data_IF_068060473425
#
_entry.id   IF_068060473425
#
_cell.length_a   1.000
_cell.length_b   1.000
_cell.length_c   1.000
_cell.angle_alpha   90.00
_cell.angle_beta   90.00
_cell.angle_gamma   90.00
#
_symmetry.space_group_name_H-M   'P 1'
#
loop_
_entity.id
_entity.type
_entity.pdbx_description
1 polymer ?
#
# COMPACT_ATOMS: atom_id res chain seq x y z
N UNK A 1 -7.14 -23.52 10.30
CA UNK A 1 -6.51 -23.83 11.70
C UNK A 1 -5.70 -22.96 12.07
N UNK A 2 -5.18 -22.13 12.73
CA UNK A 2 -3.93 -20.46 12.68
C UNK A 2 -2.81 -21.34 13.26
N UNK A 3 -2.12 -20.89 12.35
CA UNK A 3 -0.30 -21.67 12.58
C UNK A 3 -0.07 -20.94 14.35
N UNK A 4 0.12 -21.14 14.80
CA UNK A 4 0.77 -20.88 16.40
C UNK A 4 2.12 -19.91 15.78
N UNK A 5 3.11 -20.07 14.94
CA UNK A 5 3.92 -19.80 14.30
C UNK A 5 3.87 -17.94 13.71
N UNK A 6 2.72 -18.09 12.93
CA UNK A 6 1.97 -17.37 12.17
C UNK A 6 1.58 -15.88 12.98
N UNK A 7 0.86 -16.79 13.97
CA UNK A 7 -0.16 -15.95 15.16
C UNK A 7 1.01 -14.94 16.09
N UNK A 8 2.06 -15.53 16.50
CA UNK A 8 3.48 -14.86 17.30
C UNK A 8 4.40 -14.16 15.87
N UNK A 9 3.83 -14.62 14.59
CA UNK A 9 5.15 -13.73 13.57
C UNK A 9 6.48 -14.06 13.68
N UNK A 10 6.85 -15.14 14.04
CA UNK A 10 8.33 -15.80 13.89
C UNK A 10 8.15 -17.27 13.38
N UNK A 11 9.46 -17.40 12.34
CA UNK A 11 9.67 -18.53 11.66
C UNK A 11 9.55 -20.17 12.36
N UNK A 12 8.62 -21.05 11.86
CA UNK A 12 9.07 -22.39 12.43
C UNK A 12 10.35 -22.63 13.06
N UNK A 13 11.36 -22.01 12.80
CA UNK A 13 12.62 -22.12 13.24
C UNK A 13 13.56 -21.23 13.98
N UNK A 14 12.42 -20.45 15.01
CA UNK A 14 12.69 -19.24 15.98
C UNK A 14 12.86 -20.02 17.00
N UNK A 15 14.20 -19.42 17.96
CA UNK A 15 14.38 -20.23 18.84
C UNK A 15 13.45 -19.42 20.00
N UNK A 16 13.82 -20.44 21.33
CA UNK A 16 13.21 -19.64 22.36
C UNK A 16 12.92 -18.10 22.83
N UNK A 17 14.23 -17.36 22.84
CA UNK A 17 14.68 -16.28 23.08
C UNK A 17 13.67 -15.42 21.77
N UNK A 18 14.13 -15.66 20.57
CA UNK A 18 13.03 -14.92 19.83
C UNK A 18 11.83 -15.24 19.64
N UNK A 19 11.16 -16.16 20.26
CA UNK A 19 9.71 -16.61 20.31
C UNK A 19 9.32 -15.67 21.69
N UNK A 20 9.64 -15.84 22.71
CA UNK A 20 9.67 -15.09 23.68
C UNK A 20 10.01 -13.40 24.06
N UNK A 21 10.78 -12.62 22.52
CA UNK A 21 10.76 -11.61 22.18
C UNK A 21 9.58 -10.95 21.52
N UNK A 22 9.12 -11.46 20.33
CA UNK A 22 7.77 -11.49 19.50
C UNK A 22 6.55 -11.39 20.40
N UNK A 23 6.38 -12.82 21.32
CA UNK A 23 5.23 -12.54 22.14
C UNK A 23 5.61 -11.41 22.89
N UNK A 24 6.46 -10.90 23.55
CA UNK A 24 6.88 -9.16 24.19
C UNK A 24 6.23 -8.51 24.06
N UNK A 25 7.03 -7.95 22.27
CA UNK A 25 5.90 -7.09 21.67
C UNK A 25 4.59 -6.79 21.09
N UNK A 26 4.48 -8.26 20.63
CA UNK A 26 2.61 -8.21 20.61
C UNK A 26 2.44 -7.85 21.77
N UNK A 27 2.25 -8.38 22.94
CA UNK A 27 1.28 -8.04 24.48
C UNK A 27 1.57 -6.55 24.65
N UNK A 28 3.03 -5.82 24.56
CA UNK A 28 2.82 -4.28 24.44
C UNK A 28 1.72 -3.68 23.67
N UNK A 29 2.09 -4.11 22.03
CA UNK A 29 1.09 -3.71 21.10
C UNK A 29 -0.45 -3.40 21.07
N UNK A 30 -0.60 -4.86 21.71
CA UNK A 30 -2.33 -5.14 22.24
C UNK A 30 -2.39 -4.72 23.42
N UNK A 31 -1.57 -4.07 24.40
CA UNK A 31 -2.03 -3.49 25.82
C UNK A 31 -3.14 -2.76 26.00
N UNK A 32 -3.99 -2.97 27.00
CA UNK A 32 -5.21 -1.88 26.92
C UNK A 32 -5.30 -0.94 27.69
N UNK A 33 -4.20 -1.03 28.26
CA UNK A 33 -3.38 0.37 28.31
C UNK A 33 -3.48 1.36 27.44
N UNK A 34 -3.06 0.96 26.19
CA UNK A 34 -2.95 1.87 24.82
C UNK A 34 -4.58 2.09 24.27
N UNK A 35 -5.25 1.26 24.40
CA UNK A 35 -6.51 1.44 24.28
C UNK A 35 -7.88 1.88 25.50
N UNK A 36 -7.46 2.15 26.33
CA UNK A 36 -8.08 2.56 27.53
C UNK A 36 -8.65 3.72 27.18
N UNK A 37 -10.51 3.52 27.06
CA UNK A 37 -10.78 5.26 26.57
C UNK A 37 -11.54 4.43 25.12
N UNK A 38 -10.83 3.44 24.14
CA UNK A 38 -11.01 3.53 22.70
C UNK A 38 -12.83 2.80 22.54
N UNK A 39 -12.97 2.23 21.92
CA UNK A 39 -14.27 1.93 21.80
C UNK A 39 -14.24 0.17 21.62
N UNK A 40 -15.80 0.52 22.33
CA UNK A 40 -15.90 -1.25 23.07
C UNK A 40 -15.34 -2.26 21.70
N UNK A 41 -15.89 -2.55 20.80
CA UNK A 41 -15.82 -3.08 19.57
C UNK A 41 -14.07 -3.28 19.36
N UNK A 42 -13.39 -2.00 19.33
CA UNK A 42 -11.89 -2.19 19.50
C UNK A 42 -11.32 -3.15 20.38
N UNK A 43 -11.90 -2.70 21.88
CA UNK A 43 -11.33 -3.38 23.08
C UNK A 43 -11.23 -4.65 23.19
N UNK A 44 -12.53 -5.28 22.34
CA UNK A 44 -12.84 -6.20 22.29
C UNK A 44 -12.15 -7.25 21.48
N UNK A 45 -11.32 -6.46 20.39
CA UNK A 45 -10.77 -7.26 19.18
C UNK A 45 -9.33 -7.45 19.72
N UNK A 46 -8.91 -6.41 20.36
CA UNK A 46 -7.52 -6.81 21.38
C UNK A 46 -7.59 -7.49 21.85
N UNK A 47 -8.86 -7.79 23.23
CA UNK A 47 -8.30 -8.93 24.17
C UNK A 47 -8.66 -10.06 23.39
N UNK A 48 -9.30 -10.36 22.20
CA UNK A 48 -9.53 -11.54 21.44
C UNK A 48 -8.14 -12.38 20.66
N UNK A 49 -7.12 -10.77 20.42
CA UNK A 49 -5.82 -10.96 19.91
C UNK A 49 -5.33 -11.41 20.41
N UNK A 50 -4.93 -11.03 22.35
CA UNK A 50 -3.77 -11.06 22.88
C UNK A 50 -4.16 -12.93 23.36
N UNK A 51 -5.35 -13.37 23.87
CA UNK A 51 -5.67 -14.68 24.15
C UNK A 51 -5.73 -15.46 23.11
N UNK A 52 -5.54 -15.20 21.39
CA UNK A 52 -4.68 -16.10 20.44
C UNK A 52 -3.30 -15.80 21.32
N UNK A 53 -2.50 -14.71 20.67
CA UNK A 53 -1.15 -14.54 21.61
C UNK A 53 -0.72 -15.25 22.53
N UNK A 54 -1.56 -15.54 24.03
CA UNK A 54 -1.56 -15.94 24.71
C UNK A 54 -1.17 -17.64 24.65
N UNK A 55 -2.12 -18.19 24.03
CA UNK A 55 -2.47 -19.24 23.47
C UNK A 55 -1.34 -20.07 22.79
N UNK A 56 -0.73 -19.40 21.73
CA UNK A 56 -0.06 -20.02 20.75
C UNK A 56 1.48 -19.70 21.68
N UNK A 57 1.82 -18.66 22.44
CA UNK A 57 2.85 -18.47 23.35
C UNK A 57 2.79 -19.79 24.28
N UNK A 58 1.79 -20.34 24.80
CA UNK A 58 2.11 -21.02 25.76
C UNK A 58 2.52 -22.69 25.09
N UNK A 59 1.68 -22.78 24.14
CA UNK A 59 2.22 -23.88 23.12
C UNK A 59 3.79 -24.37 22.71
N UNK A 60 4.19 -22.91 22.19
CA UNK A 60 5.73 -22.48 21.33
C UNK A 60 6.84 -22.66 22.33
N UNK A 61 5.99 -22.06 23.79
CA UNK A 61 7.25 -21.93 24.73
C UNK A 61 8.25 -22.98 25.13
N UNK A 62 7.09 -23.94 25.32
CA UNK A 62 7.07 -25.21 26.07
C UNK A 62 8.01 -25.78 24.91
N UNK A 63 9.74 -26.62 24.83
CA UNK A 63 10.27 -27.08 24.25
C UNK A 63 9.09 -28.67 23.66
N UNK A 64 8.49 -29.48 24.29
CA UNK A 64 7.79 -30.48 24.52
C UNK A 64 6.80 -30.24 24.10
N UNK A 65 5.71 -29.40 24.44
CA UNK A 65 4.41 -28.52 23.52
C UNK A 65 4.68 -28.22 22.04
N UNK A 66 5.70 -27.71 21.66
CA UNK A 66 6.19 -27.25 20.83
C UNK A 66 6.54 -28.32 19.40
N UNK A 67 7.10 -29.32 20.12
CA UNK A 67 7.98 -30.92 19.65
C UNK A 67 6.55 -31.92 18.80
N UNK A 68 5.57 -31.86 20.03
CA UNK A 68 4.24 -32.35 19.72
C UNK A 68 3.70 -31.89 18.51
N UNK A 69 3.32 -30.51 18.72
CA UNK A 69 2.48 -29.47 17.47
C UNK A 69 3.31 -29.24 16.24
N UNK A 70 4.58 -29.36 16.19
CA UNK A 70 5.32 -29.80 15.09
C UNK A 70 5.54 -31.42 14.22
N UNK A 71 4.80 -32.33 15.53
CA UNK A 71 4.84 -33.94 15.10
C UNK A 71 3.34 -33.42 14.26
N UNK A 72 2.43 -33.04 14.61
CA UNK A 72 0.96 -32.83 14.17
C UNK A 72 0.86 -32.30 13.33
N UNK A 73 1.60 -30.78 13.06
CA UNK A 73 1.72 -30.24 11.34
C UNK A 73 2.31 -30.92 10.28
N UNK A 74 3.24 -31.74 10.73
CA UNK A 74 4.11 -32.82 9.72
C UNK A 74 3.31 -34.00 9.36
N UNK A 75 2.58 -34.52 10.61
CA UNK A 75 1.39 -35.83 10.24
C UNK A 75 0.10 -35.22 9.26
N UNK A 76 0.13 -33.77 9.66
CA UNK A 76 -0.98 -33.28 8.56
C UNK A 76 -0.73 -32.46 7.26
N UNK A 77 0.32 -32.67 7.10
CA UNK A 77 1.41 -32.43 5.48
C UNK A 77 1.48 -33.34 4.74
N UNK A 78 2.07 -34.51 5.37
CA UNK A 78 1.80 -35.80 4.99
C UNK A 78 0.11 -36.82 4.51
N UNK A 79 -0.64 -36.28 4.95
CA UNK A 79 -2.31 -36.49 4.87
C UNK A 79 -3.19 -35.84 3.61
N UNK A 80 -2.26 -35.03 3.75
CA UNK A 80 -3.01 -34.13 2.78
C UNK A 80 -2.43 -34.63 1.28
N UNK A 81 -3.35 -35.61 0.54
CA UNK A 81 -3.36 -36.40 -0.76
C UNK A 81 -2.48 -35.09 -1.50
N UNK A 82 -1.68 -35.19 -2.44
CA UNK A 82 -1.05 -34.78 -3.45
C UNK A 82 -1.91 -34.35 -4.46
N UNK A 83 -2.91 -33.35 -4.75
CA UNK A 83 -3.83 -33.28 -5.81
C UNK A 83 -2.69 -32.15 -6.35
N UNK A 84 -1.93 -32.20 -7.69
CA UNK A 84 -0.75 -31.78 -7.88
C UNK A 84 0.43 -31.35 -7.31
N UNK A 85 0.90 -32.57 -7.37
CA UNK A 85 2.23 -33.29 -7.44
C UNK A 85 2.68 -32.50 -8.95
N UNK A 86 2.91 -31.31 -8.61
CA UNK A 86 4.14 -30.59 -9.76
C UNK A 86 5.32 -31.67 -9.63
N UNK A 87 5.55 -32.73 -10.55
CA UNK A 87 6.84 -33.52 -10.45
C UNK A 87 8.40 -32.63 -9.70
N UNK A 88 8.66 -32.80 -9.08
CA UNK A 88 9.91 -31.81 -8.66
C UNK A 88 10.62 -32.98 -9.08
N UNK A 89 11.19 -32.59 -10.59
CA UNK A 89 11.89 -33.45 -11.50
C UNK A 89 13.34 -33.26 -9.86
N UNK A 90 14.19 -34.39 -10.44
CA UNK A 90 15.82 -34.21 -9.97
C UNK A 90 16.31 -33.24 -10.05
N UNK A 91 16.56 -32.33 -9.09
CA UNK A 91 17.85 -30.95 -9.43
C UNK A 91 19.11 -31.61 -10.00
N UNK A 92 18.74 -31.47 -11.24
CA UNK A 92 19.86 -31.37 -11.66
C UNK A 92 20.86 -29.97 -11.33
N UNK A 93 21.73 -30.79 -10.74
CA UNK A 93 22.87 -29.33 -10.34
C UNK A 93 23.12 -28.42 -11.07
N UNK A 94 21.80 -27.42 -11.81
CA UNK A 94 22.08 -26.07 -12.83
C UNK A 94 22.96 -25.14 -11.96
N UNK A 95 24.24 -24.98 -12.06
CA UNK A 95 24.92 -24.34 -11.32
C UNK A 95 24.79 -22.66 -12.06
N UNK A 96 23.90 -21.67 -11.24
CA UNK A 96 23.76 -20.51 -11.67
C UNK A 96 25.05 -19.61 -12.06
N UNK A 97 25.49 -19.00 -12.87
CA UNK A 97 26.59 -18.28 -13.03
C UNK A 97 26.66 -16.77 -12.69
N UNK A 98 26.90 -16.68 -11.64
CA UNK A 98 26.84 -15.23 -10.69
C UNK A 98 27.35 -13.80 -11.18
N UNK A 99 28.58 -14.02 -12.49
CA UNK A 99 29.22 -13.40 -13.27
C UNK A 99 28.68 -11.76 -13.38
N UNK A 100 28.69 -10.53 -13.35
CA UNK A 100 28.03 -9.47 -13.94
C UNK A 100 27.82 -9.37 -15.51
N UNK A 101 26.75 -9.69 -16.55
CA UNK A 101 26.88 -9.77 -17.63
C UNK A 101 27.58 -8.20 -18.22
N UNK A 102 28.35 -8.83 -19.30
CA UNK A 102 29.22 -7.98 -20.21
C UNK A 102 28.41 -6.98 -20.48
N UNK A 103 28.85 -5.27 -20.46
CA UNK A 103 27.85 -4.06 -20.50
C UNK A 103 27.93 -4.73 -22.36
N UNK A 104 26.51 -4.03 -22.36
CA UNK A 104 25.87 -4.33 -23.47
C UNK A 104 26.31 -3.01 -24.73
N UNK A 105 27.21 -2.29 -24.57
CA UNK A 105 27.81 -1.40 -25.57
C UNK A 105 27.08 -0.31 -26.20
N UNK A 106 26.08 0.19 -25.12
CA UNK A 106 24.81 0.62 -26.36
C UNK A 106 24.03 -0.10 -27.23
N UNK A 107 23.66 -1.19 -27.11
CA UNK A 107 22.56 -1.67 -27.71
C UNK A 107 21.85 -2.25 -26.80
N UNK A 108 20.63 -2.60 -27.33
CA UNK A 108 19.84 -3.01 -26.78
C UNK A 108 19.87 -4.72 -27.22
N UNK A 109 19.48 -5.83 -25.93
CA UNK A 109 19.93 -7.01 -25.90
C UNK A 109 18.34 -7.65 -26.89
N UNK A 110 18.77 -8.44 -28.03
CA UNK A 110 17.13 -8.57 -28.44
C UNK A 110 16.12 -9.82 -27.88
N UNK A 111 15.09 -9.44 -28.40
CA UNK A 111 14.24 -10.10 -27.56
C UNK A 111 13.87 -11.70 -27.48
N UNK A 112 14.92 -12.28 -27.73
CA UNK A 112 15.05 -13.27 -27.31
C UNK A 112 16.65 -14.06 -26.36
N UNK A 113 17.09 -12.75 -25.60
CA UNK A 113 18.13 -13.20 -25.48
C UNK A 113 17.99 -14.10 -23.59
N UNK A 114 17.86 -14.95 -23.60
CA UNK A 114 18.10 -15.65 -22.58
C UNK A 114 18.97 -15.01 -21.52
N UNK A 115 18.03 -14.42 -20.37
CA UNK A 115 18.40 -13.46 -19.00
C UNK A 115 18.99 -14.63 -18.04
N UNK A 116 18.87 -15.98 -18.12
CA UNK A 116 18.89 -16.73 -16.57
C UNK A 116 20.45 -17.34 -17.37
N UNK A 117 21.72 -17.12 -17.11
CA UNK A 117 22.67 -18.12 -17.01
C UNK A 117 23.01 -19.63 -16.84
N UNK A 118 22.15 -20.52 -17.53
CA UNK A 118 22.64 -21.84 -16.81
C UNK A 118 23.73 -22.55 -17.55
N UNK A 119 24.59 -23.01 -17.26
CA UNK A 119 26.12 -23.28 -17.74
C UNK A 119 25.61 -24.87 -18.25
N UNK A 120 25.38 -25.31 -19.39
CA UNK A 120 25.47 -26.19 -19.92
C UNK A 120 26.61 -26.29 -20.73
N UNK A 121 27.15 -27.40 -20.03
CA UNK A 121 28.66 -27.84 -20.91
C UNK A 121 29.37 -28.24 -21.95
N UNK A 122 28.96 -27.50 -22.92
CA UNK A 122 29.13 -27.93 -24.39
C UNK A 122 30.51 -27.56 -25.24
N UNK A 123 31.14 -29.20 -25.02
CA UNK A 123 32.20 -29.07 -26.04
C UNK A 123 32.79 -28.28 -27.46
N UNK A 124 33.69 -28.09 -27.48
CA UNK A 124 34.52 -26.93 -28.23
C UNK A 124 34.34 -27.61 -29.76
N UNK A 125 34.47 -26.82 -30.62
CA UNK A 125 34.62 -26.85 -32.11
C UNK A 125 34.56 -25.16 -32.45
N UNK A 126 35.79 -23.98 -33.31
CA UNK A 126 36.64 -24.56 -34.28
C UNK A 126 36.52 -23.49 -35.60
N UNK A 127 36.97 -21.89 -35.43
CA UNK A 127 37.25 -21.67 -36.78
C UNK A 127 36.71 -21.43 -37.75
N UNK A 128 36.21 -20.07 -37.70
CA UNK A 128 36.39 -19.79 -39.80
C UNK A 128 36.61 -18.03 -40.04
N UNK A 129 37.67 -17.85 -40.52
CA UNK A 129 38.13 -16.66 -40.89
C UNK A 129 38.13 -16.14 -42.18
N UNK A 130 37.54 -14.64 -42.51
CA UNK A 130 37.40 -14.60 -43.96
C UNK A 130 37.13 -13.03 -43.96
N UNK A 131 38.63 -12.13 -44.41
CA UNK A 131 38.25 -10.70 -44.24
C UNK A 131 37.97 -10.62 -46.27
N UNK A 132 37.50 -9.12 -45.97
CA UNK A 132 37.67 -8.07 -47.26
C UNK A 132 36.47 -6.84 -46.95
N UNK A 133 36.51 -6.01 -46.95
CA UNK A 133 35.74 -4.44 -47.17
C UNK A 133 35.20 -4.31 -48.54
N UNK A 134 33.61 -4.05 -48.81
CA UNK A 134 33.51 -3.10 -50.30
C UNK A 134 33.12 -1.73 -49.95
N UNK A 135 32.07 -1.47 -50.38
CA UNK A 135 32.67 0.45 -50.80
C UNK A 135 31.31 1.16 -50.53
N UNK A 136 31.41 2.25 -50.70
CA UNK A 136 30.64 3.54 -50.36
C UNK A 136 29.26 3.00 -50.11
N UNK A 137 28.45 4.09 -49.22
CA UNK A 137 27.07 3.53 -48.58
C UNK A 137 26.02 3.56 -49.25
N UNK A 138 25.49 2.77 -49.29
CA UNK A 138 24.14 2.03 -50.18
C UNK A 138 22.71 2.51 -49.00
N UNK A 139 22.92 2.85 -48.17
CA UNK A 139 21.80 3.09 -46.85
C UNK A 139 20.97 4.53 -47.22
N UNK A 140 21.77 5.59 -48.00
CA UNK A 140 20.78 7.20 -47.90
C UNK A 140 19.39 6.47 -48.86
N UNK A 141 19.99 5.62 -49.88
CA UNK A 141 18.67 5.65 -50.61
C UNK A 141 16.98 4.79 -49.88
N UNK A 142 17.26 3.85 -49.13
CA UNK A 142 16.44 3.10 -48.34
C UNK A 142 15.78 4.03 -47.03
N UNK A 143 16.75 4.40 -46.45
CA UNK A 143 16.69 5.47 -45.07
C UNK A 143 15.19 6.52 -45.43
N UNK A 144 15.52 7.08 -46.95
CA UNK A 144 14.04 8.29 -47.39
C UNK A 144 13.27 7.51 -47.39
N UNK A 145 13.18 6.36 -48.00
CA UNK A 145 11.83 5.03 -48.06
C UNK A 145 10.74 5.04 -47.01
N UNK A 146 12.24 4.67 -46.11
CA UNK A 146 11.42 3.98 -44.57
C UNK A 146 10.91 5.06 -44.02
N UNK A 147 11.69 6.09 -43.81
CA UNK A 147 11.11 7.19 -42.86
C UNK A 147 9.80 8.13 -43.69
N UNK A 148 9.83 7.67 -44.99
CA UNK A 148 8.21 8.28 -45.61
C UNK A 148 7.27 6.97 -45.32
N UNK A 149 7.31 5.66 -45.69
CA UNK A 149 6.65 5.14 -45.16
C UNK A 149 5.98 5.04 -43.73
N UNK A 150 7.46 5.13 -42.06
CA UNK A 150 6.83 5.29 -41.24
C UNK A 150 5.90 6.23 -40.73
N UNK A 151 5.82 7.83 -41.28
CA UNK A 151 5.29 8.42 -41.15
C UNK A 151 3.61 8.49 -41.95
N UNK A 152 3.85 7.79 -42.97
CA UNK A 152 2.45 7.24 -43.57
C UNK A 152 1.61 6.00 -42.61
N UNK A 153 2.54 5.15 -41.94
CA UNK A 153 1.99 4.30 -41.16
C UNK A 153 1.64 4.75 -39.64
N UNK A 154 2.02 5.69 -39.56
CA UNK A 154 2.06 6.18 -37.95
C UNK A 154 0.31 7.51 -37.92
N UNK A 155 0.45 8.37 -39.26
CA UNK A 155 -0.71 9.26 -39.48
C UNK A 155 -1.70 8.29 -39.91
N UNK A 156 -1.51 6.91 -40.88
CA UNK A 156 -2.98 5.85 -40.69
C UNK A 156 -3.34 5.35 -39.65
N UNK A 157 -1.95 4.58 -38.60
CA UNK A 157 -3.21 4.43 -37.35
C UNK A 157 -3.61 5.81 -36.63
N UNK A 158 -2.98 6.84 -36.76
CA UNK A 158 -3.07 8.18 -35.79
C UNK A 158 -4.95 8.42 -36.45
N UNK A 159 -5.19 8.00 -37.69
CA UNK A 159 -6.08 8.37 -38.35
C UNK A 159 -7.44 7.84 -38.18
N UNK A 160 -6.73 6.16 -37.78
CA UNK A 160 -7.80 5.29 -37.67
C UNK A 160 -8.31 4.71 -36.38
N UNK A 161 -7.26 5.81 -35.54
CA UNK A 161 -7.87 5.78 -34.24
C UNK A 161 -8.70 6.64 -33.85
N UNK A 162 -8.74 7.59 -34.18
CA UNK A 162 -9.69 8.73 -34.34
C UNK A 162 -11.16 8.71 -34.77
N UNK A 163 -11.22 7.77 -35.64
CA UNK A 163 -11.93 7.46 -36.71
C UNK A 163 -12.95 6.66 -36.16
N UNK A 164 -12.37 5.52 -35.47
CA UNK A 164 -12.98 4.39 -34.86
C UNK A 164 -12.86 4.18 -33.27
N UNK A 165 -13.03 5.26 -32.97
CA UNK A 165 -13.24 5.70 -31.19
C UNK A 165 -14.48 5.34 -31.15
N UNK A 166 -15.36 4.51 -30.56
CA UNK A 166 -16.77 4.01 -30.65
C UNK A 166 -17.06 5.62 -29.13
N UNK A 167 -18.01 5.94 -30.22
CA UNK A 167 -18.53 7.39 -29.11
C UNK A 167 -19.62 6.49 -28.02
N UNK A 168 -19.34 7.29 -26.67
CA UNK A 168 -19.77 6.63 -25.48
C UNK A 168 -21.03 6.86 -25.59
N UNK A 169 -22.02 4.93 -25.36
CA UNK A 169 -23.51 5.35 -25.49
C UNK A 169 -23.35 5.16 -24.08
N UNK A 170 -24.56 6.21 -23.82
CA UNK A 170 -25.18 6.67 -22.73
C UNK A 170 -25.84 5.11 -22.34
N UNK A 171 -24.97 4.04 -21.29
CA UNK A 171 -26.12 2.96 -20.85
C UNK A 171 -26.88 3.22 -20.15
N UNK A 172 -28.41 3.74 -20.53
CA UNK A 172 -29.71 3.66 -20.43
C UNK A 172 -30.32 2.06 -20.47
N UNK A 173 -30.10 0.90 -19.68
CA UNK A 173 -31.10 -0.08 -20.17
C UNK A 173 -29.98 -1.51 -19.34
N UNK A 174 -30.91 -2.36 -18.89
CA UNK A 174 -30.38 -3.73 -18.37
C UNK A 174 -29.31 -4.06 -18.84
N UNK A 175 -28.21 -4.56 -18.52
CA UNK A 175 -26.90 -5.19 -18.59
C UNK A 175 -27.46 -6.73 -18.03
N UNK A 176 -26.91 -7.40 -19.35
CA UNK A 176 -26.88 -8.94 -18.98
C UNK A 176 -25.28 -8.72 -18.96
N UNK A 177 -24.94 -9.16 -17.77
CA UNK A 177 -23.85 -9.39 -16.97
C UNK A 177 -22.89 -10.81 -18.31
N UNK A 178 -21.85 -10.74 -18.84
CA UNK A 178 -21.29 -11.37 -19.37
C UNK A 178 -20.73 -12.33 -18.38
N UNK A 179 -20.59 -13.64 -17.49
CA UNK A 179 -19.98 -14.07 -16.46
C UNK A 179 -18.46 -14.36 -16.34
N UNK A 180 -18.13 -14.43 -17.61
CA UNK A 180 -16.86 -14.81 -17.81
C UNK A 180 -15.60 -14.09 -18.46
N UNK A 181 -15.88 -12.56 -18.42
CA UNK A 181 -14.67 -11.34 -18.06
C UNK A 181 -14.28 -11.32 -16.97
N UNK A 182 -13.10 -11.89 -17.03
CA UNK A 182 -12.28 -11.67 -15.76
C UNK A 182 -11.86 -9.97 -15.98
N UNK A 183 -12.67 -9.48 -14.47
CA UNK A 183 -12.28 -7.72 -14.49
C UNK A 183 -10.92 -8.03 -14.36
N UNK A 184 -10.35 -6.98 -14.03
CA UNK A 184 -8.44 -6.80 -14.00
C UNK A 184 -8.60 -6.90 -12.21
N UNK A 185 -8.18 -7.66 -11.89
CA UNK A 185 -8.35 -8.37 -10.73
C UNK A 185 -7.80 -6.82 -9.50
N UNK A 186 -8.77 -6.31 -9.66
CA UNK A 186 -8.31 -5.32 -8.14
C UNK A 186 -6.94 -6.01 -7.03
N UNK A 187 -6.27 -5.32 -6.81
CA UNK A 187 -4.64 -5.51 -6.34
C UNK A 187 -5.36 -5.95 -4.93
N UNK A 188 -4.82 -7.55 -4.58
CA UNK A 188 -5.33 -8.04 -3.59
C UNK A 188 -5.19 -7.63 -2.03
N UNK A 189 -5.14 -7.28 -0.91
CA UNK A 189 -5.42 -6.30 0.31
C UNK A 189 -3.98 -6.50 0.57
N UNK A 190 -3.43 -7.77 0.58
CA UNK A 190 -2.16 -8.19 0.95
C UNK A 190 -1.12 -6.87 -0.17
N UNK A 191 -1.19 -7.22 -1.39
CA UNK A 191 -0.67 -6.12 -2.45
C UNK A 191 -0.75 -4.51 -2.31
N UNK A 192 -2.18 -4.68 -1.87
CA UNK A 192 -2.00 -3.02 -1.47
C UNK A 192 -1.51 -2.78 -0.08
N UNK A 193 -1.65 -3.33 0.49
CA UNK A 193 -0.80 -3.21 2.22
C UNK A 193 0.93 -2.93 2.01
N UNK A 194 1.35 -3.96 0.94
CA UNK A 194 2.38 -4.19 0.27
C UNK A 194 3.29 -2.75 -0.24
N UNK A 195 2.56 -2.15 -0.78
CA UNK A 195 2.53 -0.88 -1.62
C UNK A 195 2.52 0.37 -0.51
N UNK A 196 1.96 0.37 0.27
CA UNK A 196 2.18 1.33 1.72
C UNK A 196 3.22 1.17 2.14
N UNK A 197 3.77 -0.39 3.10
CA UNK A 197 4.79 -0.38 3.62
C UNK A 197 5.99 0.19 2.32
N UNK A 198 6.06 0.10 1.46
CA UNK A 198 7.37 0.51 0.66
C UNK A 198 6.99 2.22 0.59
N UNK A 199 6.07 2.44 0.86
CA UNK A 199 6.08 4.13 0.46
C UNK A 199 6.08 4.58 1.57
N UNK A 200 5.79 4.07 2.87
CA UNK A 200 6.30 4.77 3.92
C UNK A 200 7.68 4.51 4.28
N UNK A 201 8.32 3.33 4.02
CA UNK A 201 9.70 2.97 3.78
C UNK A 201 10.63 3.95 2.63
N UNK A 202 10.23 4.00 1.41
CA UNK A 202 10.99 5.63 0.61
C UNK A 202 10.65 6.65 1.26
N UNK A 203 9.52 7.26 2.08
CA UNK A 203 9.27 8.45 2.51
C UNK A 203 10.53 8.65 3.49
N UNK A 204 10.42 7.85 4.37
CA UNK A 204 11.42 7.50 5.97
C UNK A 204 12.82 7.80 5.04
N UNK A 205 13.22 7.43 4.06
CA UNK A 205 14.69 7.39 3.54
C UNK A 205 14.73 9.05 3.24
N UNK A 206 13.89 9.64 2.11
CA UNK A 206 13.80 10.83 2.14
C UNK A 206 14.17 11.82 2.91
N UNK A 207 12.85 11.72 3.75
CA UNK A 207 13.32 12.56 5.19
C UNK A 207 14.44 12.40 5.88
N UNK A 208 15.48 11.26 5.87
CA UNK A 208 16.33 10.91 6.42
C UNK A 208 17.98 11.82 5.98
N UNK A 209 17.36 11.62 4.24
CA UNK A 209 18.66 12.03 3.17
C UNK A 209 18.15 14.18 3.38
N UNK A 210 16.50 14.28 3.77
CA UNK A 210 16.93 15.79 3.18
C UNK A 210 15.56 16.52 4.42
N UNK A 211 16.21 16.78 5.52
CA UNK A 211 14.92 16.20 6.80
C UNK A 211 15.21 18.03 7.26
N UNK A 212 15.21 19.05 6.56
CA UNK A 212 14.95 20.37 6.76
C UNK A 212 14.26 20.52 5.40
N UNK A 213 13.54 19.41 4.37
CA UNK A 213 12.64 19.91 3.42
C UNK A 213 11.60 19.75 3.97
N UNK A 214 10.14 20.71 4.12
CA UNK A 214 9.05 20.36 4.47
C UNK A 214 8.42 19.50 4.10
N UNK A 215 8.22 19.68 2.42
CA UNK A 215 7.32 18.38 1.85
C UNK A 215 7.73 17.04 1.53
N UNK A 216 9.23 17.16 2.39
CA UNK A 216 9.42 15.22 2.46
C UNK A 216 8.83 14.78 4.10
N UNK A 217 8.62 15.83 4.75
CA UNK A 217 7.63 15.17 5.98
C UNK A 217 6.51 15.41 5.82
N UNK A 218 5.44 16.21 4.71
CA UNK A 218 3.96 15.59 4.17
C UNK A 218 3.94 14.35 3.90
N UNK A 219 5.08 13.98 3.08
CA UNK A 219 4.91 12.63 2.10
C UNK A 219 5.21 11.40 2.85
N UNK A 220 5.86 11.70 3.96
CA UNK A 220 6.15 10.45 5.19
C UNK A 220 4.71 10.59 6.09
N UNK A 221 3.93 12.00 6.62
CA UNK A 221 2.51 11.29 7.23
C UNK A 221 2.03 11.08 5.89
N UNK A 222 1.76 11.38 4.86
CA UNK A 222 0.75 10.60 3.99
C UNK A 222 0.85 9.24 3.79
N UNK A 223 1.92 9.16 3.45
CA UNK A 223 1.90 7.42 3.57
C UNK A 223 1.74 6.73 4.79
N UNK A 224 1.88 7.40 5.90
CA UNK A 224 2.09 6.48 6.97
C UNK A 224 -0.09 6.63 7.75
N UNK A 225 -0.41 7.72 7.44
CA UNK A 225 -1.89 8.12 7.31
C UNK A 225 -2.87 7.11 6.37
N UNK A 226 -2.52 7.05 4.97
CA UNK A 226 -3.36 6.15 3.69
C UNK A 226 -3.44 5.17 4.09
N UNK A 227 -1.95 4.16 4.76
CA UNK A 227 -1.87 3.08 5.10
C UNK A 227 -2.62 2.47 6.35
N UNK A 228 -3.24 3.74 7.34
CA UNK A 228 -4.30 3.36 8.37
C UNK A 228 -5.80 3.18 7.88
N UNK A 229 -5.78 4.78 7.17
CA UNK A 229 -7.25 4.94 6.42
C UNK A 229 -7.47 3.78 5.35
N UNK A 230 -6.82 3.28 4.43
CA UNK A 230 -7.34 1.64 3.62
C UNK A 230 -7.80 0.90 4.46
N UNK A 231 -7.31 0.65 5.55
CA UNK A 231 -8.00 -0.14 6.89
C UNK A 231 -9.00 0.32 7.11
N UNK A 232 -9.14 1.21 8.28
CA UNK A 232 -10.57 2.15 8.45
C UNK A 232 -11.51 2.33 7.74
N UNK A 233 -11.52 2.56 6.09
CA UNK A 233 -12.67 2.07 5.23
C UNK A 233 -13.30 1.03 5.10
N UNK A 234 -12.75 -0.28 5.49
CA UNK A 234 -13.24 -1.80 5.32
C UNK A 234 -13.82 -2.25 6.33
N UNK A 235 -13.44 -1.39 7.67
CA UNK A 235 -13.78 -2.07 9.07
C UNK A 235 -15.71 -2.60 8.84
N UNK A 236 -16.21 -2.10 8.33
CA UNK A 236 -17.74 -2.21 7.84
C UNK A 236 -17.85 -3.10 7.42
N UNK A 237 -16.59 -4.01 6.36
CA UNK A 237 -16.77 -5.35 5.67
C UNK A 237 -16.64 -6.25 7.11
N UNK A 238 -16.38 -6.65 8.28
CA UNK A 238 -16.31 -7.30 9.07
C UNK A 238 -15.25 -7.99 9.40
N UNK A 239 -14.35 -8.11 8.34
CA UNK A 239 -13.26 -8.78 8.19
C UNK A 239 -12.62 -8.86 9.52
N UNK A 240 -12.19 -9.69 10.37
CA UNK A 240 -10.93 -9.93 11.37
C UNK A 240 -9.80 -9.45 11.21
N UNK A 241 -9.54 -10.09 9.77
CA UNK A 241 -7.74 -9.28 9.73
C UNK A 241 -7.84 -8.22 9.20
N UNK A 242 -8.54 -7.59 8.44
CA UNK A 242 -8.32 -6.11 8.44
C UNK A 242 -8.42 -5.35 9.58
N UNK A 243 -9.51 -5.35 10.56
CA UNK A 243 -9.48 -5.45 12.47
C UNK A 243 -8.27 -5.16 13.31
N UNK A 244 -7.57 -6.41 12.90
CA UNK A 244 -6.93 -6.85 13.58
C UNK A 244 -5.39 -5.54 13.04
N UNK A 245 -5.11 -5.54 11.99
CA UNK A 245 -4.72 -4.81 10.94
C UNK A 245 -4.63 -3.20 11.54
N UNK A 246 -5.99 -2.75 11.65
CA UNK A 246 -6.07 -1.49 11.85
C UNK A 246 -5.47 -1.15 13.27
N UNK A 247 -5.89 -2.12 14.13
CA UNK A 247 -5.25 -1.95 15.81
C UNK A 247 -3.97 -2.15 15.29
N UNK A 248 -3.02 -2.72 14.67
CA UNK A 248 -1.75 -2.80 14.33
C UNK A 248 -0.83 -1.41 14.63
N UNK A 249 -2.10 -0.91 13.29
CA UNK A 249 -1.16 0.50 12.37
C UNK A 249 -1.88 1.43 13.21
N UNK A 250 -2.96 1.36 13.70
CA UNK A 250 -3.60 2.11 14.62
C UNK A 250 -2.29 3.76 14.77
N UNK A 251 -1.52 3.49 16.23
CA UNK A 251 -0.50 3.94 16.04
C UNK A 251 0.32 4.88 14.67
N UNK A 252 0.16 4.42 13.78
CA UNK A 252 0.52 5.42 12.78
C UNK A 252 0.16 6.57 12.09
N UNK A 253 -1.07 6.72 12.57
CA UNK A 253 -1.77 8.00 12.72
C UNK A 253 -0.69 9.13 13.54
N UNK A 254 -0.18 8.71 14.85
CA UNK A 254 0.58 9.77 15.74
C UNK A 254 1.99 9.92 15.46
N UNK A 255 2.31 8.37 14.39
CA UNK A 255 3.77 9.21 13.65
C UNK A 255 3.72 10.09 12.22
N UNK A 256 2.30 10.04 11.62
CA UNK A 256 1.67 10.73 10.30
C UNK A 256 1.92 12.21 11.39
N UNK A 257 1.19 12.41 12.12
CA UNK A 257 1.02 13.40 13.38
C UNK A 257 2.42 14.05 13.56
N UNK A 258 3.21 13.37 13.89
CA UNK A 258 4.40 14.20 14.39
C UNK A 258 5.40 14.30 12.91
N UNK A 259 4.89 13.88 11.75
CA UNK A 259 6.03 14.00 10.50
C UNK A 259 4.46 15.43 10.36
N UNK A 260 3.55 15.31 10.05
CA UNK A 260 2.68 16.65 10.16
C UNK A 260 3.30 18.01 10.27
N UNK A 261 3.66 17.92 12.12
CA UNK A 261 4.27 18.93 13.09
C UNK A 261 5.73 19.15 12.69
N UNK A 262 6.38 18.16 12.25
CA UNK A 262 7.97 18.92 11.87
C UNK A 262 7.62 19.61 10.45
N UNK A 263 6.52 19.08 9.53
CA UNK A 263 6.62 19.67 8.15
C UNK A 263 5.65 21.29 8.13
N UNK A 264 4.87 21.41 9.67
CA UNK A 264 4.75 22.81 10.11
C UNK A 264 5.23 23.25 11.04
N UNK A 265 6.30 23.13 11.01
CA UNK A 265 7.26 23.85 11.92
C UNK A 265 8.47 24.00 10.85
N UNK A 266 8.79 23.19 9.91
CA UNK A 266 9.55 23.71 9.03
C UNK A 266 8.83 24.45 7.94
N UNK A 267 7.18 24.85 7.89
CA UNK A 267 6.78 25.98 7.06
C UNK A 267 5.14 25.91 8.07
N UNK A 268 5.77 27.09 8.86
CA UNK A 268 4.52 27.66 9.68
C UNK A 268 3.26 28.57 8.86
N UNK A 269 3.08 28.43 7.57
CA UNK A 269 2.64 28.91 6.86
C UNK A 269 1.52 27.95 5.90
N UNK A 270 2.19 26.50 5.70
CA UNK A 270 1.39 25.70 5.30
C UNK A 270 0.13 25.22 6.33
N UNK A 271 -0.86 25.44 5.47
CA UNK A 271 -2.66 25.32 5.54
C UNK A 271 -2.62 23.90 5.40
N UNK A 272 -1.90 23.19 4.31
CA UNK A 272 -1.92 21.54 4.10
C UNK A 272 -1.23 20.85 5.44
N UNK A 273 -0.05 22.04 5.73
CA UNK A 273 0.30 20.40 7.17
C UNK A 273 -0.34 20.86 8.11
N UNK A 274 -0.71 21.98 8.23
CA UNK A 274 -1.81 21.72 9.69
C UNK A 274 -3.06 21.29 9.52
N UNK A 275 -3.59 21.15 8.37
CA UNK A 275 -5.24 20.52 7.71
C UNK A 275 -4.53 18.79 7.87
N UNK A 276 -3.67 18.27 7.53
CA UNK A 276 -3.24 16.67 7.49
C UNK A 276 -2.68 16.38 9.26
N UNK A 277 -2.47 17.37 9.61
CA UNK A 277 -2.35 16.49 11.06
C UNK A 277 -3.45 16.94 11.75
N UNK A 278 -4.58 17.78 11.42
CA UNK A 278 -5.25 17.76 12.56
C UNK A 278 -6.30 16.71 12.09
N UNK A 279 -6.59 16.35 11.04
CA UNK A 279 -7.32 15.13 10.43
C UNK A 279 -6.70 13.67 11.09
N UNK A 280 -5.19 13.94 11.00
CA UNK A 280 -4.92 12.64 11.59
C UNK A 280 -4.75 12.25 12.93
N UNK A 281 -4.83 13.47 13.85
CA UNK A 281 -5.50 13.69 16.04
C UNK A 281 -6.66 13.03 15.76
N UNK A 282 -7.56 14.13 14.75
CA UNK A 282 -8.59 13.48 14.88
C UNK A 282 -9.10 12.06 14.63
N UNK A 283 -8.56 11.76 13.86
CA UNK A 283 -9.14 9.97 13.47
C UNK A 283 -8.87 9.07 14.46
N UNK A 284 -7.36 9.69 14.69
CA UNK A 284 -6.63 8.58 15.97
C UNK A 284 -7.74 8.88 17.61
N UNK A 285 -7.55 10.25 17.82
CA UNK A 285 -8.89 10.65 18.85
C UNK A 285 -10.23 9.66 19.11
N UNK A 286 -10.53 9.95 17.81
CA UNK A 286 -12.07 9.44 17.05
C UNK A 286 -11.83 7.89 17.82
N UNK A 287 -10.57 6.93 17.10
CA UNK A 287 -10.76 5.38 17.36
C UNK A 287 -10.33 4.99 18.32
N UNK A 288 -9.59 5.86 19.45
CA UNK A 288 -9.56 5.66 20.88
C UNK A 288 -10.08 6.31 21.72
N UNK A 289 -11.04 6.75 20.96
CA UNK A 289 -12.35 7.54 21.98
C UNK A 289 -11.97 9.04 23.03
N UNK A 290 -10.78 9.59 22.70
CA UNK A 290 -10.08 10.31 23.69
C UNK A 290 -9.91 12.10 22.79
N UNK A 291 -11.00 12.59 23.72
CA UNK A 291 -11.23 14.06 23.35
C UNK A 291 -9.99 14.87 23.44
N UNK A 292 -8.90 14.36 23.99
CA UNK A 292 -7.94 15.40 24.21
C UNK A 292 -7.20 15.97 22.85
N UNK A 293 -7.16 14.22 22.00
CA UNK A 293 -6.12 14.76 20.35
C UNK A 293 -7.16 14.96 19.60
N UNK A 294 -8.62 14.90 19.83
CA UNK A 294 -9.60 15.74 18.74
C UNK A 294 -9.48 16.99 18.77
N UNK A 295 -10.16 17.06 20.31
CA UNK A 295 -9.09 18.74 20.69
C UNK A 295 -8.16 19.54 19.49
N UNK A 296 -6.90 18.59 19.93
CA UNK A 296 -5.94 19.22 19.59
C UNK A 296 -5.89 19.41 17.71
N UNK A 297 -6.30 18.16 17.13
CA UNK A 297 -6.40 18.17 15.78
C UNK A 297 -7.78 19.18 15.30
N UNK A 298 -8.38 19.90 16.44
CA UNK A 298 -9.24 21.01 16.03
C UNK A 298 -9.00 22.04 15.85
N UNK A 299 -7.57 22.34 16.60
CA UNK A 299 -7.45 23.58 16.78
C UNK A 299 -6.52 23.39 15.66
N UNK A 300 -5.72 22.58 14.85
CA UNK A 300 -4.80 22.52 13.74
C UNK A 300 -5.91 22.83 12.74
N UNK A 301 -6.97 21.55 12.29
CA UNK A 301 -7.73 22.48 11.39
C UNK A 301 -8.04 23.69 11.10
N UNK A 302 -8.68 24.12 12.13
CA UNK A 302 -8.74 25.31 12.27
C UNK A 302 -8.27 26.61 12.14
N UNK A 303 -6.31 26.62 12.28
CA UNK A 303 -5.47 26.81 11.80
C UNK A 303 -5.63 27.08 10.59
N UNK A 304 -5.40 25.51 9.62
CA UNK A 304 -5.15 25.49 8.25
C UNK A 304 -6.19 26.63 7.26
N UNK A 305 -7.62 26.44 7.81
CA UNK A 305 -8.83 27.34 7.57
C UNK A 305 -8.68 28.73 7.74
N UNK A 306 -7.69 28.90 8.62
CA UNK A 306 -7.26 30.42 8.81
C UNK A 306 -5.88 31.09 8.11
N UNK A 307 -4.81 29.83 7.49
CA UNK A 307 -4.23 30.35 6.50
C UNK A 307 -4.46 30.34 5.23
N UNK A 308 -5.75 29.53 4.93
CA UNK A 308 -6.36 29.26 3.70
C UNK A 308 -7.81 28.38 3.80
N UNK A 309 -8.76 29.77 3.58
CA UNK A 309 -9.80 29.48 3.52
C UNK A 309 -10.88 28.19 2.50
N UNK A 310 -9.58 28.05 1.27
CA UNK A 310 -10.29 27.11 0.26
C UNK A 310 -9.51 26.08 0.44
N UNK A 311 -8.44 26.22 1.20
CA UNK A 311 -7.87 24.44 0.90
C UNK A 311 -8.66 23.51 1.35
N UNK A 312 -8.54 22.53 0.36
CA UNK A 312 -9.74 21.42 0.37
C UNK A 312 -9.64 20.32 0.90
N UNK A 313 -8.23 20.25 1.53
CA UNK A 313 -7.87 19.46 2.88
C UNK A 313 -8.24 19.67 4.49
N UNK A 314 -8.35 21.02 4.23
CA UNK A 314 -8.81 21.70 5.93
C UNK A 314 -10.26 21.41 5.45
N UNK A 315 -11.11 22.22 4.39
CA UNK A 315 -12.60 22.10 4.59
C UNK A 315 -13.09 20.81 5.26
N UNK A 316 -12.44 19.47 4.52
CA UNK A 316 -12.62 18.34 4.82
C UNK A 316 -12.12 17.94 6.18
N UNK A 317 -11.13 17.89 6.49
CA UNK A 317 -10.77 17.63 7.87
C UNK A 317 -11.28 18.32 8.85
N UNK A 318 -11.55 19.75 8.82
CA UNK A 318 -12.35 20.50 9.92
C UNK A 318 -13.88 19.78 9.82
N UNK A 319 -14.40 19.33 8.90
CA UNK A 319 -15.80 18.88 9.40
C UNK A 319 -15.35 17.47 10.20
N UNK A 320 -14.62 16.58 9.50
CA UNK A 320 -14.25 15.71 10.48
C UNK A 320 -14.08 15.88 12.08
N UNK A 321 -13.26 16.71 12.37
CA UNK A 321 -12.95 16.94 13.61
C UNK A 321 -14.34 17.58 14.52
N UNK A 322 -15.09 18.29 13.29
CA UNK A 322 -16.32 18.45 14.21
C UNK A 322 -17.56 17.84 13.92
N UNK A 323 -17.22 16.76 13.60
CA UNK A 323 -18.04 15.59 13.62
C UNK A 323 -17.75 14.95 14.96
N UNK A 324 -16.34 14.69 15.23
CA UNK A 324 -16.12 13.88 16.44
C UNK A 324 -15.79 14.27 17.70
N UNK A 325 -15.94 16.10 17.71
CA UNK A 325 -15.88 16.65 18.96
C UNK A 325 -17.06 16.02 19.75
N UNK A 326 -17.23 16.03 20.80
CA UNK A 326 -18.34 16.30 21.94
C UNK A 326 -18.27 17.57 23.35
N UNK A 327 -19.33 18.16 22.23
CA UNK A 327 -20.67 17.67 21.48
C UNK A 327 -20.29 17.85 20.09
N UNK A 328 -20.96 17.15 19.44
CA UNK A 328 -20.53 17.25 17.91
C UNK A 328 -20.90 18.61 17.36
N UNK A 329 -20.50 18.99 16.62
CA UNK A 329 -20.16 20.18 16.11
C UNK A 329 -21.35 19.63 14.47
N UNK A 330 -22.18 19.28 14.23
CA UNK A 330 -22.82 18.63 12.92
C UNK A 330 -23.00 19.93 11.94
N UNK A 331 -23.63 20.94 12.57
CA UNK A 331 -23.72 22.13 11.10
C UNK A 331 -22.58 22.83 10.57
N UNK A 332 -21.93 22.77 11.07
CA UNK A 332 -19.81 23.57 11.16
C UNK A 332 -19.59 22.73 9.96
N UNK A 333 -19.72 20.90 10.98
CA UNK A 333 -19.31 20.05 9.52
C UNK A 333 -20.19 20.13 8.27
N UNK A 334 -21.41 20.08 7.98
CA UNK A 334 -22.09 19.82 6.89
C UNK A 334 -21.31 21.36 5.82
N UNK A 335 -21.20 22.79 6.70
CA UNK A 335 -21.27 23.84 5.91
C UNK A 335 -19.84 23.79 5.34
N UNK A 336 -18.44 22.68 6.29
CA UNK A 336 -17.21 22.78 5.54
C UNK A 336 -17.05 21.86 4.26
N UNK A 337 -18.08 21.18 4.18
CA UNK A 337 -18.23 19.70 2.66
C UNK A 337 -19.00 20.52 2.07
N UNK A 338 -19.78 21.48 2.40
CA UNK A 338 -20.60 22.04 1.23
C UNK A 338 -19.84 23.11 0.37
N UNK A 339 -18.94 24.07 1.40
CA UNK A 339 -17.85 24.86 1.00
C UNK A 339 -17.04 24.12 -0.35
N UNK A 340 -16.73 22.76 0.10
CA UNK A 340 -15.34 22.53 -0.64
C UNK A 340 -16.05 21.60 -1.67
N UNK A 341 -17.66 21.29 -1.93
CA UNK A 341 -18.39 21.07 -2.94
C UNK A 341 -18.48 22.11 -4.29
N UNK A 342 -18.24 23.25 -3.70
CA UNK A 342 -18.44 25.04 -4.48
C UNK A 342 -16.72 25.03 -5.07
N UNK A 343 -15.97 24.56 -4.46
CA UNK A 343 -14.46 25.07 -5.20
C UNK A 343 -14.04 24.34 -6.13
N UNK A 344 -13.40 25.33 -7.43
CA UNK A 344 -13.11 25.14 -8.45
C UNK A 344 -11.62 24.17 -8.47
N UNK A 345 -11.72 23.07 -9.39
CA UNK A 345 -10.31 22.21 -9.90
C UNK A 345 -10.04 21.47 -8.00
N UNK A 346 -10.91 21.23 -7.31
CA UNK A 346 -10.35 20.27 -6.55
C UNK A 346 -10.46 19.04 -6.51
N UNK A 347 -9.35 18.20 -6.13
CA UNK A 347 -8.94 16.71 -6.19
C UNK A 347 -10.60 15.57 -6.20
N UNK A 348 -11.31 15.24 -7.10
CA UNK A 348 -11.75 13.96 -7.23
C UNK A 348 -12.19 13.51 -5.99
N UNK A 349 -11.22 13.23 -5.11
CA UNK A 349 -11.14 11.97 -4.39
C UNK A 349 -11.73 12.51 -3.41
N UNK A 350 -11.59 13.76 -2.94
CA UNK A 350 -11.94 14.74 -1.64
C UNK A 350 -13.30 15.73 -2.03
N UNK A 351 -13.84 15.45 -3.14
CA UNK A 351 -15.29 15.63 -3.72
C UNK A 351 -15.94 14.33 -3.44
N UNK A 352 -15.75 13.32 -3.67
CA UNK A 352 -16.32 11.52 -3.70
C UNK A 352 -16.40 11.42 -2.02
N UNK A 353 -15.25 12.11 -1.14
CA UNK A 353 -15.80 12.05 0.54
C UNK A 353 -16.66 12.65 1.09
N UNK A 354 -16.55 13.72 0.62
CA UNK A 354 -17.55 15.20 1.10
C UNK A 354 -19.00 14.51 0.40
N UNK A 355 -18.90 14.14 -0.31
CA UNK A 355 -20.31 13.56 -0.83
C UNK A 355 -21.04 12.61 0.50
N UNK A 356 -20.16 10.95 0.57
CA UNK A 356 -20.58 10.40 1.10
C UNK A 356 -20.69 10.79 2.81
N UNK A 357 -19.89 11.79 3.27
CA UNK A 357 -19.48 12.64 4.85
C UNK A 357 -21.39 13.11 5.41
N UNK A 358 -21.60 13.94 3.70
CA UNK A 358 -22.96 14.76 3.44
C UNK A 358 -23.91 13.77 3.56
N UNK A 359 -24.31 12.49 3.15
CA UNK A 359 -25.06 11.43 3.12
C UNK A 359 -25.27 10.80 4.36
N UNK A 360 -23.99 10.87 5.05
CA UNK A 360 -24.45 9.85 6.18
C UNK A 360 -24.58 10.85 7.61
N UNK A 361 -24.50 12.41 7.43
CA UNK A 361 -24.45 13.29 8.25
C UNK A 361 -25.65 14.21 8.44
N UNK A 362 -26.48 14.44 7.02
CA UNK A 362 -27.54 15.90 6.81
C UNK A 362 -28.92 15.16 7.40
N UNK A 363 -28.73 13.65 7.84
CA UNK A 363 -30.35 13.34 8.26
C UNK A 363 -29.88 13.71 10.04
#
# INVERSE_FOLDING_TARGET
>A
MHDHYETLQVHPKADTEAIRAAYGRMCERYAPERLEGAAEELQQLARQRREALDHAYAILSDPQLRAAYDAELAATAVTAEPDDAVQEAPAEDEELDYRPLPPAGRQERPPGFDTQPTRRRARAQARGRGAARPPLPEWVAPTVIVAVCTFAIVLTTLITTVLWAPTPTAVSGPQIIDPNVADPAQPNMEQMLSQFEAQVISARQVVNNIPDHPNAWLQLGNALYDSVMVLRERLDQGDLNVQSLYIERLPRWLEAADAYRRASELDPTSALAHADLGASLCYYGQSINDQNYIREGTIEVERALELDIMEGRALLGAGICYIFADPPRRSEAIEQWQRLLLLPDVEPGLIFQARQLLLEHAQ
#
